data_IF_898800154715
#
_entry.id   IF_898800154715
#
_cell.length_a   1.000
_cell.length_b   1.000
_cell.length_c   1.000
_cell.angle_alpha   90.00
_cell.angle_beta   90.00
_cell.angle_gamma   90.00
#
_symmetry.space_group_name_H-M   'P 1'
#
loop_
_entity.id
_entity.type
_entity.pdbx_description
1 polymer ?
#
# COMPACT_ATOMS: atom_id res chain seq x y z
N UNK A 1 -1.17 -7.08 -21.85
CA UNK A 1 -0.49 -6.38 -22.15
C UNK A 1 -1.00 -5.12 -20.83
N UNK A 2 0.17 -5.54 -20.13
CA UNK A 2 0.15 -4.89 -18.41
C UNK A 2 1.16 -3.51 -18.59
N UNK A 3 0.56 -3.01 -18.88
CA UNK A 3 1.39 -0.86 -19.44
C UNK A 3 1.83 -0.29 -18.07
N UNK A 4 3.13 -0.76 -17.61
CA UNK A 4 4.05 -0.51 -16.87
C UNK A 4 4.00 1.48 -17.03
N UNK A 5 2.92 1.72 -16.31
CA UNK A 5 2.73 3.38 -15.91
C UNK A 5 3.84 3.63 -15.07
N UNK A 6 4.92 4.17 -15.72
CA UNK A 6 6.40 5.22 -15.06
C UNK A 6 5.41 5.71 -14.28
N UNK A 7 5.81 5.52 -12.70
CA UNK A 7 5.56 6.54 -11.69
C UNK A 7 5.94 8.22 -12.06
N UNK A 8 5.52 9.06 -12.42
CA UNK A 8 6.01 10.52 -12.74
C UNK A 8 6.23 10.80 -11.09
N UNK A 9 7.48 11.56 -11.47
CA UNK A 9 8.63 11.69 -10.73
C UNK A 9 7.88 12.30 -8.90
N UNK A 10 7.87 11.55 -8.18
CA UNK A 10 7.48 11.87 -7.01
C UNK A 10 7.76 13.51 -6.12
N UNK A 11 7.32 14.57 -6.39
CA UNK A 11 7.54 15.87 -5.78
C UNK A 11 7.47 16.01 -4.43
N UNK A 12 7.77 15.30 -3.66
CA UNK A 12 8.15 14.84 -2.42
C UNK A 12 9.83 15.63 -1.57
N UNK A 13 9.56 16.63 -0.74
CA UNK A 13 11.23 16.96 -0.71
C UNK A 13 12.04 15.57 0.16
N UNK A 14 13.39 15.85 0.04
CA UNK A 14 14.21 14.82 0.34
C UNK A 14 14.62 15.97 1.27
N UNK A 15 14.27 15.35 2.75
CA UNK A 15 14.95 15.74 3.93
C UNK A 15 16.06 15.51 4.63
N UNK A 16 16.22 14.31 3.88
CA UNK A 16 17.64 14.06 4.90
C UNK A 16 18.71 15.02 5.00
N UNK A 17 19.38 15.91 3.72
CA UNK A 17 20.12 17.05 4.06
C UNK A 17 20.14 18.23 5.25
N UNK A 18 18.71 18.41 5.35
CA UNK A 18 17.87 19.10 6.10
C UNK A 18 18.12 18.40 7.97
N UNK A 19 18.04 17.20 7.83
CA UNK A 19 18.12 16.46 9.41
C UNK A 19 19.22 15.82 9.53
N UNK A 20 20.49 16.19 8.85
CA UNK A 20 21.73 15.95 8.73
C UNK A 20 22.26 17.20 9.27
N UNK A 21 21.64 18.54 9.21
CA UNK A 21 22.20 19.34 9.26
C UNK A 21 21.53 20.07 10.95
N UNK A 22 20.20 19.26 11.21
CA UNK A 22 19.92 19.96 12.33
C UNK A 22 20.57 19.13 13.44
N UNK A 23 20.83 18.15 13.61
CA UNK A 23 21.69 17.09 14.10
C UNK A 23 23.49 17.20 14.39
N UNK A 24 23.86 18.15 14.23
CA UNK A 24 24.96 18.83 13.81
C UNK A 24 25.33 19.29 15.38
N UNK A 25 24.36 19.90 15.91
CA UNK A 25 24.63 20.45 17.72
C UNK A 25 24.63 19.66 18.60
N UNK A 26 25.74 19.90 19.46
CA UNK A 26 26.03 18.86 20.74
C UNK A 26 24.56 19.25 21.56
N UNK A 27 23.99 19.63 21.45
CA UNK A 27 22.95 20.11 22.49
C UNK A 27 21.84 19.78 22.10
N UNK A 28 21.30 18.57 22.69
CA UNK A 28 20.06 17.74 22.69
C UNK A 28 18.78 18.84 22.27
N UNK A 29 18.62 19.91 23.22
CA UNK A 29 17.60 20.54 23.29
C UNK A 29 17.22 21.52 21.65
N UNK A 30 18.27 21.55 21.39
CA UNK A 30 18.44 22.42 20.02
C UNK A 30 18.37 21.57 18.55
N UNK A 31 18.62 20.25 18.99
CA UNK A 31 18.20 19.09 17.95
C UNK A 31 16.81 18.87 18.27
N UNK A 32 15.94 18.70 19.05
CA UNK A 32 15.13 18.48 19.21
C UNK A 32 13.94 19.27 18.61
N UNK A 33 14.15 20.65 19.07
CA UNK A 33 13.53 21.92 18.37
C UNK A 33 13.78 22.08 17.24
N UNK A 34 14.59 21.82 16.55
CA UNK A 34 15.31 21.54 14.51
C UNK A 34 14.44 20.77 13.76
N UNK A 35 14.04 19.82 14.72
CA UNK A 35 13.68 18.44 14.30
C UNK A 35 11.96 18.82 13.74
N UNK A 36 11.27 19.02 15.38
CA UNK A 36 10.02 19.47 15.46
C UNK A 36 9.88 20.73 14.64
N UNK A 37 10.48 21.71 14.06
CA UNK A 37 10.28 22.42 13.15
C UNK A 37 9.86 21.87 11.42
N UNK A 38 11.27 21.22 11.37
CA UNK A 38 11.73 20.21 9.81
C UNK A 38 10.12 19.69 10.01
N UNK A 39 9.09 18.88 10.73
CA UNK A 39 8.73 18.24 10.89
C UNK A 39 7.08 19.03 10.25
N UNK A 40 7.06 20.01 11.12
CA UNK A 40 6.02 20.83 11.33
C UNK A 40 6.30 21.58 9.81
N UNK A 41 6.71 21.21 9.14
CA UNK A 41 6.23 21.96 7.61
C UNK A 41 6.48 21.51 6.18
N UNK A 42 5.39 21.99 5.59
CA UNK A 42 5.09 20.75 4.26
C UNK A 42 6.11 19.76 3.77
N UNK A 43 5.86 19.10 3.49
CA UNK A 43 7.00 18.02 2.95
C UNK A 43 6.50 17.97 0.87
N UNK A 44 6.21 19.11 0.44
CA UNK A 44 5.93 19.23 -0.72
C UNK A 44 7.22 20.56 -1.33
N UNK A 45 8.18 20.22 -2.44
CA UNK A 45 9.66 20.72 -2.68
C UNK A 45 9.40 22.59 -2.72
N UNK A 46 8.43 23.10 -3.33
CA UNK A 46 8.12 24.53 -3.40
C UNK A 46 7.71 25.30 -1.95
N UNK A 47 6.68 24.49 -1.06
CA UNK A 47 6.13 25.08 -0.36
C UNK A 47 6.58 25.41 1.09
N UNK A 48 6.82 26.06 2.12
CA UNK A 48 7.45 26.31 3.48
C UNK A 48 6.56 26.99 4.55
N UNK A 49 4.93 26.38 4.23
CA UNK A 49 3.88 26.88 4.83
C UNK A 49 4.01 26.23 6.38
N UNK A 50 4.21 26.99 7.14
CA UNK A 50 3.75 25.53 8.54
C UNK A 50 2.56 24.47 8.48
N UNK A 51 2.94 23.48 9.33
CA UNK A 51 1.97 22.85 9.12
C UNK A 51 1.68 22.11 10.60
N UNK A 52 1.85 22.68 11.60
CA UNK A 52 1.67 22.43 12.98
C UNK A 52 0.22 22.04 13.60
N UNK A 53 -0.51 23.20 13.06
CA UNK A 53 -2.04 23.25 13.81
C UNK A 53 -2.90 22.63 12.85
N UNK A 54 -2.57 22.45 11.43
CA UNK A 54 -3.53 21.49 10.29
C UNK A 54 -2.42 21.17 9.27
N UNK A 55 -2.36 19.56 9.53
CA UNK A 55 -1.80 18.82 8.42
C UNK A 55 -2.18 17.69 8.18
N UNK A 56 -2.69 17.71 6.79
CA UNK A 56 -3.01 16.23 6.16
C UNK A 56 -2.23 15.43 6.07
N UNK A 57 -2.28 14.09 6.48
CA UNK A 57 -1.11 13.03 6.43
C UNK A 57 -1.78 11.88 5.11
N UNK A 58 -0.47 11.88 4.02
CA UNK A 58 -0.80 10.91 2.98
C UNK A 58 -0.83 10.09 3.11
N UNK A 59 -1.52 8.48 3.20
CA UNK A 59 -1.53 7.21 3.23
C UNK A 59 -0.38 6.55 2.58
N UNK A 60 0.13 7.16 1.45
CA UNK A 60 0.97 6.63 0.37
C UNK A 60 2.27 6.63 0.80
N UNK A 61 2.79 7.91 1.31
CA UNK A 61 4.00 8.56 1.08
C UNK A 61 4.68 8.96 2.55
N UNK A 62 2.80 8.75 3.82
CA UNK A 62 3.23 9.32 5.19
C UNK A 62 3.93 10.45 5.32
N UNK A 63 3.49 11.03 4.40
CA UNK A 63 4.30 12.72 4.35
C UNK A 63 3.21 13.71 4.97
N UNK A 64 3.83 14.61 5.77
CA UNK A 64 2.61 15.81 6.16
C UNK A 64 2.55 16.84 5.14
N UNK A 65 1.39 17.15 4.67
CA UNK A 65 0.97 18.49 4.27
C UNK A 65 0.16 19.57 4.18
N UNK A 66 0.23 20.32 4.01
CA UNK A 66 -0.63 21.59 4.22
C UNK A 66 -2.03 21.41 3.35
N UNK A 67 -3.13 22.22 3.89
CA UNK A 67 -4.75 22.31 3.59
C UNK A 67 -4.14 22.00 1.63
N UNK A 68 -3.34 22.74 1.27
CA UNK A 68 -3.37 23.34 -0.06
C UNK A 68 -2.68 22.08 -1.33
N UNK A 69 -2.05 21.27 -0.68
CA UNK A 69 -1.01 20.38 -0.92
C UNK A 69 -1.26 18.65 -0.44
N UNK A 70 -2.47 18.61 0.06
CA UNK A 70 -2.42 17.47 0.75
C UNK A 70 -3.51 16.34 0.20
N UNK A 71 -4.02 16.84 -1.41
CA UNK A 71 -4.23 16.29 -2.29
C UNK A 71 -3.13 15.23 -2.95
N UNK A 72 -3.49 14.24 -2.69
CA UNK A 72 -2.49 12.68 -3.48
C UNK A 72 -2.23 13.19 -4.66
N UNK A 73 -2.80 13.37 -5.85
CA UNK A 73 -2.38 14.14 -7.14
C UNK A 73 -1.60 15.36 -7.15
N UNK A 74 -1.43 16.00 -6.13
CA UNK A 74 -0.53 17.23 -6.48
C UNK A 74 0.59 16.96 -5.60
N UNK A 75 1.05 16.03 -4.53
CA UNK A 75 2.22 15.58 -4.86
C UNK A 75 3.07 14.02 -5.44
N UNK A 76 2.18 13.56 -6.29
CA UNK A 76 2.59 12.66 -7.11
C UNK A 76 1.91 11.13 -6.66
N UNK A 77 1.39 11.07 -5.26
CA UNK A 77 0.43 9.84 -5.04
C UNK A 77 -0.55 9.62 -5.49
N UNK A 78 -1.26 10.14 -6.80
CA UNK A 78 -2.02 9.80 -7.43
C UNK A 78 -2.27 8.49 -8.26
N UNK A 79 -0.85 7.97 -8.86
CA UNK A 79 -1.03 6.75 -9.75
C UNK A 79 -1.73 5.85 -8.65
N UNK A 80 -0.96 5.61 -7.15
CA UNK A 80 -1.39 4.79 -5.92
C UNK A 80 -2.31 4.83 -5.87
N UNK A 81 -3.44 5.83 -5.15
CA UNK A 81 -4.74 6.32 -5.23
C UNK A 81 -5.64 5.31 -6.57
N UNK A 82 -5.19 5.94 -7.41
CA UNK A 82 -5.80 5.73 -8.87
C UNK A 82 -5.22 3.81 -9.03
N UNK A 83 -4.86 3.71 -8.60
CA UNK A 83 -4.64 1.63 -8.57
C UNK A 83 -5.45 1.18 -7.55
N UNK A 84 -5.47 1.70 -5.93
CA UNK A 84 -6.13 1.32 -4.83
C UNK A 84 -7.54 1.02 -5.31
N UNK A 85 -8.08 2.27 -5.31
CA UNK A 85 -9.14 2.87 -6.39
C UNK A 85 -10.10 1.39 -7.40
N UNK A 86 -9.14 1.53 -8.12
CA UNK A 86 -9.49 0.57 -9.76
C UNK A 86 -9.46 -0.85 -8.53
N UNK A 87 -8.41 -1.27 -7.90
CA UNK A 87 -8.76 -2.45 -7.33
C UNK A 87 -9.59 -2.86 -6.34
N UNK A 88 -10.72 -1.74 -5.82
CA UNK A 88 -11.47 -1.47 -5.08
C UNK A 88 -12.70 -1.74 -5.72
N UNK A 89 -12.82 -1.11 -7.07
CA UNK A 89 -14.02 -0.53 -8.07
C UNK A 89 -14.21 -2.37 -8.96
N UNK A 90 -12.83 -2.80 -9.04
CA UNK A 90 -12.85 -4.48 -9.50
C UNK A 90 -13.15 -5.33 -8.85
N UNK A 91 -12.87 -4.92 -7.19
CA UNK A 91 -13.42 -6.13 -6.60
C UNK A 91 -14.10 -5.20 -5.59
N UNK A 92 -14.92 -5.20 -5.75
CA UNK A 92 -15.92 -4.20 -4.66
C UNK A 92 -16.40 -5.17 -3.34
N UNK A 93 -15.74 -4.81 -2.35
CA UNK A 93 -15.48 -5.76 -1.13
C UNK A 93 -16.69 -6.48 -0.88
N UNK A 94 -16.64 -7.89 -1.23
CA UNK A 94 -17.78 -8.73 -0.92
C UNK A 94 -17.22 -8.40 0.31
N UNK A 95 -17.72 -7.98 1.47
CA UNK A 95 -17.76 -8.25 2.81
C UNK A 95 -18.23 -9.57 3.28
N UNK A 96 -18.16 -11.03 2.44
CA UNK A 96 -18.77 -12.25 2.67
C UNK A 96 -17.48 -13.19 2.52
N UNK A 97 -16.12 -12.98 2.49
CA UNK A 97 -15.54 -13.80 1.70
C UNK A 97 -14.03 -14.15 2.92
N UNK A 98 -14.20 -14.09 4.50
CA UNK A 98 -13.36 -15.10 4.57
C UNK A 98 -13.96 -16.47 4.88
N UNK A 99 -15.22 -16.37 6.17
CA UNK A 99 -15.86 -17.76 5.64
C UNK A 99 -16.37 -18.62 4.31
N UNK A 100 -16.60 -17.43 3.54
CA UNK A 100 -17.14 -17.89 2.09
C UNK A 100 -15.54 -18.47 1.28
N UNK A 101 -14.20 -17.94 1.73
CA UNK A 101 -13.03 -18.46 1.08
C UNK A 101 -12.36 -19.95 1.29
N UNK A 102 -12.93 -19.81 2.91
CA UNK A 102 -12.59 -21.13 3.74
C UNK A 102 -13.65 -21.97 2.93
N UNK A 103 -14.96 -21.60 3.05
CA UNK A 103 -16.18 -23.05 2.06
C UNK A 103 -15.25 -23.53 0.67
N UNK A 104 -15.10 -22.00 0.45
CA UNK A 104 -14.54 -22.81 -1.02
C UNK A 104 -13.44 -23.44 -1.40
N UNK A 105 -12.03 -23.15 -0.32
CA UNK A 105 -11.05 -24.12 -0.01
C UNK A 105 -11.59 -25.67 0.34
N UNK A 106 -12.48 -25.70 1.35
CA UNK A 106 -13.15 -27.13 1.70
C UNK A 106 -13.62 -27.87 0.50
N UNK A 107 -14.93 -27.00 -0.25
CA UNK A 107 -15.21 -27.43 -1.20
C UNK A 107 -14.51 -27.76 -2.33
N UNK A 108 -13.10 -27.34 -2.80
CA UNK A 108 -12.16 -27.78 -4.09
C UNK A 108 -11.79 -29.16 -3.43
N UNK A 109 -11.02 -29.27 -1.69
CA UNK A 109 -10.43 -30.61 -0.88
C UNK A 109 -11.37 -31.25 -1.18
N UNK A 110 -12.37 -31.46 -1.18
CA UNK A 110 -13.49 -32.60 -1.05
C UNK A 110 -13.25 -32.71 -2.76
N UNK A 111 -13.50 -32.15 -3.38
CA UNK A 111 -13.83 -32.57 -4.92
C UNK A 111 -12.55 -32.99 -5.33
N UNK A 112 -11.44 -32.68 -4.96
CA UNK A 112 -10.38 -33.18 -5.43
C UNK A 112 -9.88 -34.43 -4.65
N UNK A 113 -10.43 -34.76 -3.75
CA UNK A 113 -10.84 -36.15 -3.18
C UNK A 113 -11.53 -37.13 -3.81
N UNK A 114 -13.00 -36.63 -4.06
CA UNK A 114 -13.29 -37.59 -4.71
C UNK A 114 -12.77 -37.98 -6.19
N UNK A 115 -12.30 -36.75 -6.88
CA UNK A 115 -11.60 -37.06 -8.19
C UNK A 115 -10.15 -37.90 -8.08
N UNK A 116 -9.77 -38.52 -6.76
CA UNK A 116 -8.89 -39.16 -6.62
C UNK A 116 -8.95 -40.65 -6.63
N UNK A 117 -10.76 -40.54 -5.71
CA UNK A 117 -10.92 -41.98 -5.28
C UNK A 117 -11.62 -42.58 -7.12
N UNK A 118 -12.67 -41.56 -7.67
CA UNK A 118 -12.62 -42.04 -9.30
C UNK A 118 -11.63 -43.09 -9.86
N UNK A 119 -10.15 -41.97 -9.18
CA UNK A 119 -9.29 -42.20 -10.56
C UNK A 119 -8.43 -43.80 -10.13
N UNK A 120 -8.61 -43.97 -8.78
CA UNK A 120 -8.31 -45.47 -8.29
C UNK A 120 -9.52 -46.34 -9.03
N UNK A 121 -10.40 -46.12 -8.43
CA UNK A 121 -11.53 -47.13 -8.81
C UNK A 121 -11.69 -47.69 -10.36
N UNK A 122 -11.21 -46.74 -11.72
CA UNK A 122 -10.83 -47.12 -12.64
C UNK A 122 -9.18 -47.63 -12.96
N UNK A 123 -8.20 -47.55 -11.84
CA UNK A 123 -7.49 -48.32 -11.87
C UNK A 123 -7.23 -50.00 -11.38
N UNK A 124 -8.29 -50.24 -10.67
CA UNK A 124 -8.63 -51.63 -10.78
C UNK A 124 -9.31 -51.75 -11.87
N UNK A 125 -10.43 -51.68 -12.69
CA UNK A 125 -10.92 -52.44 -13.59
C UNK A 125 -11.09 -52.74 -14.69
N UNK A 126 -9.47 -51.74 -15.14
CA UNK A 126 -8.99 -52.26 -16.29
C UNK A 126 -7.94 -53.74 -15.67
N UNK A 127 -7.93 -54.37 -14.44
CA UNK A 127 -7.07 -55.35 -13.84
C UNK A 127 -7.60 -56.40 -13.93
N UNK A 128 -8.83 -56.61 -14.27
CA UNK A 128 -9.75 -57.73 -13.71
C UNK A 128 -10.24 -58.41 -15.33
N UNK A 129 -9.20 -58.34 -16.32
CA UNK A 129 -9.25 -59.25 -17.50
C UNK A 129 -8.12 -59.60 -18.15
N UNK A 130 -8.20 -60.94 -17.05
CA UNK A 130 -7.20 -62.55 -17.82
C UNK A 130 -7.96 -63.47 -17.28
#
# INVERSE_FOLDING_TARGET
>A
MSTITKTVESKVKNKEKNLKKATDSNDLDTVLDNVKKIDATCCFTKCKKRTSDFGIDCKYCSSRFCTAHGLPEIHGCGEAVRRDEQRKFQHPYTALSQDKHGKAADKLAAKLKQMQFERKAKQCTSKSKK
#
